data_IF_183823583414
#
_entry.id   IF_183823583414
#
_cell.length_a   1.000
_cell.length_b   1.000
_cell.length_c   1.000
_cell.angle_alpha   90.00
_cell.angle_beta   90.00
_cell.angle_gamma   90.00
#
_symmetry.space_group_name_H-M   'P 1'
#
loop_
_entity.id
_entity.type
_entity.pdbx_description
1 polymer ?
#
# COMPACT_ATOMS: atom_id res chain seq x y z
N UNK A 1 37.60 -41.58 -5.03
CA UNK A 1 36.85 -40.80 -5.11
C UNK A 1 37.76 -39.62 -5.93
N UNK A 2 37.64 -38.57 -6.99
CA UNK A 2 36.46 -37.92 -7.14
C UNK A 2 36.07 -37.83 -8.46
N UNK A 3 35.46 -37.08 -9.81
CA UNK A 3 33.75 -37.21 -8.84
C UNK A 3 32.93 -36.53 -10.45
N UNK A 4 31.77 -36.66 -10.25
CA UNK A 4 31.00 -36.39 -11.53
C UNK A 4 30.88 -35.31 -12.31
N UNK A 5 31.92 -35.35 -13.46
CA UNK A 5 30.73 -35.81 -15.16
C UNK A 5 29.71 -34.23 -15.27
N UNK A 6 30.14 -33.68 -16.37
CA UNK A 6 28.92 -32.35 -16.33
C UNK A 6 28.90 -32.02 -18.04
N UNK A 7 29.05 -32.61 -18.71
CA UNK A 7 28.96 -32.51 -20.64
C UNK A 7 27.45 -31.66 -20.25
N UNK A 8 26.71 -30.88 -21.25
CA UNK A 8 26.25 -29.71 -20.81
C UNK A 8 24.66 -30.18 -20.71
N UNK A 9 23.72 -29.25 -19.98
CA UNK A 9 22.23 -28.81 -19.99
C UNK A 9 21.84 -27.89 -19.47
N UNK A 10 21.53 -26.82 -19.66
CA UNK A 10 21.10 -25.81 -18.43
C UNK A 10 20.40 -25.84 -17.15
N UNK A 11 21.56 -25.27 -16.43
CA UNK A 11 21.70 -24.97 -14.92
C UNK A 11 22.39 -24.67 -13.84
N UNK A 12 22.91 -23.32 -14.87
CA UNK A 12 23.28 -21.95 -13.92
C UNK A 12 24.32 -21.81 -12.81
N UNK A 13 25.37 -22.97 -12.86
CA UNK A 13 26.43 -22.59 -12.27
C UNK A 13 27.47 -22.60 -12.86
N UNK A 14 28.86 -22.96 -11.88
CA UNK A 14 29.98 -22.59 -12.09
C UNK A 14 30.55 -23.99 -13.00
N UNK A 15 31.30 -24.08 -13.99
CA UNK A 15 32.17 -25.15 -14.81
C UNK A 15 33.32 -25.95 -13.76
N UNK A 16 33.68 -25.29 -13.00
CA UNK A 16 34.22 -26.27 -11.73
C UNK A 16 34.06 -25.03 -10.65
N UNK A 17 34.33 -25.69 -9.32
CA UNK A 17 34.37 -26.09 -8.15
C UNK A 17 35.25 -26.37 -7.26
N UNK A 18 36.77 -25.71 -7.50
CA UNK A 18 37.64 -26.31 -6.86
C UNK A 18 38.93 -25.04 -6.27
N UNK A 19 39.87 -25.56 -5.21
CA UNK A 19 40.74 -24.74 -4.91
C UNK A 19 41.78 -24.17 -6.01
N UNK A 20 42.72 -25.69 -6.92
CA UNK A 20 43.87 -25.26 -7.74
C UNK A 20 42.76 -24.59 -9.35
N UNK A 21 43.62 -23.22 -9.75
CA UNK A 21 42.59 -23.50 -11.03
C UNK A 21 42.86 -24.65 -11.95
N UNK A 22 41.77 -24.95 -12.74
CA UNK A 22 41.90 -25.87 -14.01
C UNK A 22 42.75 -25.47 -14.76
N UNK A 23 43.04 -27.12 -15.52
CA UNK A 23 44.81 -26.82 -16.37
C UNK A 23 44.54 -26.86 -17.51
N UNK A 24 42.88 -27.41 -18.15
CA UNK A 24 43.27 -27.13 -19.61
C UNK A 24 41.63 -26.40 -19.62
N UNK A 25 41.19 -25.12 -19.49
CA UNK A 25 40.44 -24.84 -19.66
C UNK A 25 40.15 -23.76 -20.83
N UNK A 26 38.64 -23.65 -21.55
CA UNK A 26 37.95 -23.69 -22.87
C UNK A 26 37.92 -22.05 -22.71
N UNK A 27 38.11 -21.10 -23.53
CA UNK A 27 37.31 -19.47 -23.57
C UNK A 27 36.04 -20.11 -22.91
N UNK A 28 35.47 -18.89 -21.72
CA UNK A 28 34.07 -18.65 -21.21
C UNK A 28 34.00 -19.60 -20.22
N UNK A 29 34.76 -20.61 -19.98
CA UNK A 29 34.34 -21.52 -18.94
C UNK A 29 34.31 -20.53 -17.49
N UNK A 30 33.61 -21.17 -16.71
CA UNK A 30 33.72 -20.59 -15.12
C UNK A 30 33.88 -21.42 -14.01
N UNK A 31 34.93 -20.47 -13.00
CA UNK A 31 35.35 -21.29 -12.48
C UNK A 31 35.27 -20.84 -10.70
N UNK A 32 34.75 -21.14 -9.64
CA UNK A 32 34.25 -20.86 -8.16
C UNK A 32 35.83 -21.43 -7.74
N UNK A 33 36.66 -20.45 -7.31
CA UNK A 33 38.43 -20.71 -6.69
C UNK A 33 37.37 -20.71 -4.74
N UNK A 34 37.66 -22.48 -4.29
CA UNK A 34 37.00 -22.29 -2.91
C UNK A 34 38.25 -22.07 -1.34
N UNK A 35 39.06 -21.82 -1.99
CA UNK A 35 40.25 -21.07 -0.96
C UNK A 35 40.14 -19.21 -1.31
N UNK A 36 40.17 -18.84 -2.24
CA UNK A 36 40.09 -17.45 -2.89
C UNK A 36 38.82 -16.90 -2.04
N UNK A 37 37.68 -17.77 -2.25
CA UNK A 37 36.05 -17.24 -2.17
C UNK A 37 35.52 -16.59 -3.37
N UNK A 38 36.35 -16.60 -4.29
CA UNK A 38 36.04 -15.94 -5.69
C UNK A 38 35.62 -16.56 -7.01
N UNK A 39 34.86 -15.64 -7.62
CA UNK A 39 34.83 -16.57 -8.96
C UNK A 39 35.57 -15.97 -10.17
N UNK A 40 35.54 -16.85 -11.34
CA UNK A 40 36.58 -16.53 -12.53
C UNK A 40 36.07 -16.98 -13.52
N UNK A 41 36.37 -16.06 -14.77
CA UNK A 41 35.85 -16.61 -16.17
C UNK A 41 37.37 -16.75 -17.04
N UNK A 42 37.69 -17.75 -17.88
CA UNK A 42 38.63 -17.94 -18.33
C UNK A 42 38.51 -17.13 -19.99
N UNK A 43 39.71 -16.38 -19.99
CA UNK A 43 39.34 -15.51 -21.22
C UNK A 43 40.20 -15.86 -22.64
N UNK A 44 40.40 -17.42 -22.98
CA UNK A 44 41.17 -18.14 -23.54
C UNK A 44 42.72 -18.08 -23.66
N UNK A 45 42.88 -17.01 -22.91
CA UNK A 45 44.37 -16.81 -21.81
C UNK A 45 45.16 -16.61 -20.49
N UNK A 46 43.92 -16.15 -19.69
CA UNK A 46 44.16 -16.26 -18.08
C UNK A 46 42.48 -16.14 -17.71
N UNK A 47 42.96 -16.68 -16.27
CA UNK A 47 41.56 -16.40 -15.62
C UNK A 47 41.59 -15.22 -15.16
N UNK A 48 40.38 -14.79 -15.18
CA UNK A 48 39.77 -13.10 -14.75
C UNK A 48 38.59 -13.29 -13.70
N UNK A 49 39.21 -12.68 -12.27
CA UNK A 49 37.91 -12.66 -11.78
C UNK A 49 36.87 -11.84 -11.89
N UNK A 50 35.71 -12.56 -11.69
CA UNK A 50 34.36 -12.00 -11.86
C UNK A 50 33.88 -11.11 -10.90
N UNK A 51 34.52 -9.55 -10.39
CA UNK A 51 34.48 -8.95 -9.73
C UNK A 51 33.53 -7.42 -10.39
N UNK A 52 32.57 -7.07 -9.42
CA UNK A 52 32.11 -5.71 -9.77
C UNK A 52 31.32 -5.25 -8.38
N UNK A 53 32.69 -5.05 -7.34
CA UNK A 53 32.64 -4.36 -5.73
C UNK A 53 32.81 -3.01 -5.94
N UNK A 54 32.87 -2.64 -6.59
CA UNK A 54 32.72 -0.87 -6.79
C UNK A 54 31.86 -0.43 -8.08
N UNK A 55 30.91 0.60 -7.78
CA UNK A 55 30.37 1.28 -9.23
C UNK A 55 31.55 1.87 -10.14
N UNK A 56 32.91 2.24 -9.70
CA UNK A 56 33.68 2.44 -10.64
C UNK A 56 34.09 1.69 -11.37
N UNK A 57 34.19 0.37 -11.56
CA UNK A 57 34.40 -0.86 -12.18
C UNK A 57 33.09 -0.70 -13.54
N UNK A 58 32.39 0.07 -13.47
CA UNK A 58 30.94 0.14 -14.46
C UNK A 58 31.33 1.34 -15.61
N UNK A 59 31.92 1.38 -16.43
CA UNK A 59 32.01 2.35 -17.00
C UNK A 59 30.70 3.72 -17.92
N UNK A 60 29.78 3.31 -17.20
CA UNK A 60 28.48 4.07 -17.47
C UNK A 60 27.77 4.24 -16.48
N UNK A 61 28.02 3.57 -14.99
CA UNK A 61 27.39 3.83 -14.13
C UNK A 61 28.22 4.97 -13.09
N UNK A 62 27.57 6.32 -12.40
CA UNK A 62 27.64 6.88 -11.96
C UNK A 62 27.15 7.22 -10.31
N UNK A 63 27.27 8.76 -10.04
CA UNK A 63 26.69 8.49 -8.46
C UNK A 63 25.26 9.42 -8.63
N UNK A 64 25.42 9.70 -10.08
CA UNK A 64 24.42 10.60 -10.38
C UNK A 64 23.47 9.36 -10.71
N UNK A 65 23.45 8.61 -11.77
CA UNK A 65 22.99 7.35 -12.18
C UNK A 65 21.68 6.80 -11.13
N UNK A 66 22.67 7.03 -9.45
CA UNK A 66 21.42 6.89 -8.23
C UNK A 66 20.19 7.68 -8.58
N UNK A 67 19.03 6.90 -8.53
CA UNK A 67 17.84 8.00 -8.28
C UNK A 67 17.73 8.66 -6.99
N UNK A 68 17.38 9.61 -6.59
CA UNK A 68 17.19 9.85 -5.01
C UNK A 68 16.25 8.74 -4.84
N UNK A 69 16.27 8.35 -3.68
CA UNK A 69 15.02 7.88 -3.12
C UNK A 69 13.93 8.63 -3.31
N UNK A 70 12.87 8.02 -3.63
CA UNK A 70 11.48 8.95 -3.91
C UNK A 70 11.39 9.55 -2.56
N UNK A 71 12.13 10.95 -2.44
CA UNK A 71 11.09 11.73 -1.18
C UNK A 71 10.06 11.80 -1.41
N UNK A 72 9.57 10.92 0.13
CA UNK A 72 8.45 10.57 0.53
C UNK A 72 7.70 12.30 0.14
N UNK A 73 6.95 12.05 -1.33
CA UNK A 73 6.06 13.33 -1.61
C UNK A 73 4.51 13.30 -0.93
N UNK A 74 4.79 14.40 0.15
CA UNK A 74 4.09 14.74 0.74
C UNK A 74 2.72 13.93 1.32
N UNK A 75 2.94 12.79 1.39
CA UNK A 75 2.01 12.03 2.02
C UNK A 75 2.03 10.57 3.17
N UNK A 76 2.93 10.54 3.73
CA UNK A 76 3.55 10.04 4.92
C UNK A 76 3.61 10.81 6.19
N UNK A 77 3.41 12.20 5.79
CA UNK A 77 3.01 13.09 7.35
C UNK A 77 1.69 13.66 7.25
N UNK A 78 0.74 13.26 6.67
CA UNK A 78 -0.70 13.12 6.82
C UNK A 78 -1.29 11.59 7.61
N UNK A 79 -0.37 11.49 9.16
CA UNK A 79 -0.39 10.58 9.91
C UNK A 79 -1.91 10.30 9.98
N UNK A 80 -2.33 9.08 9.81
CA UNK A 80 -4.08 8.32 9.97
C UNK A 80 -4.72 9.48 10.97
N UNK A 81 -4.92 9.98 10.04
CA UNK A 81 -5.62 11.72 10.92
C UNK A 81 -6.79 11.49 11.21
N UNK A 82 -7.30 10.48 12.25
CA UNK A 82 -9.04 10.46 12.21
C UNK A 82 -9.42 11.57 12.61
N UNK A 83 -10.28 11.76 11.68
CA UNK A 83 -11.19 13.24 11.41
C UNK A 83 -12.51 13.07 11.78
N UNK A 84 -12.52 12.53 13.48
CA UNK A 84 -14.09 12.38 13.67
C UNK A 84 -14.72 13.33 14.33
N UNK A 85 -15.71 13.78 13.43
CA UNK A 85 -16.48 15.00 14.27
C UNK A 85 -18.06 14.25 14.49
N UNK A 86 -18.48 14.62 15.90
CA UNK A 86 -19.49 14.17 16.83
C UNK A 86 -20.40 15.05 15.67
N UNK A 87 -21.65 13.93 15.57
CA UNK A 87 -22.81 15.50 14.58
C UNK A 87 -23.78 15.19 15.50
N UNK A 88 -24.71 15.92 15.53
CA UNK A 88 -26.13 16.02 16.37
C UNK A 88 -26.64 16.79 15.40
N UNK A 89 -27.67 16.10 15.41
CA UNK A 89 -29.24 16.33 14.10
C UNK A 89 -29.85 16.85 15.40
N UNK A 90 -30.82 18.23 14.98
CA UNK A 90 -31.79 18.13 15.66
C UNK A 90 -32.92 17.51 15.09
N UNK A 91 -34.36 17.26 16.47
CA UNK A 91 -34.87 16.15 16.26
C UNK A 91 -36.28 16.26 14.86
N UNK A 92 -35.93 16.96 13.96
CA UNK A 92 -36.78 17.51 12.91
C UNK A 92 -36.85 17.31 11.28
N UNK A 93 -36.02 15.78 11.59
CA UNK A 93 -35.87 15.49 10.06
C UNK A 93 -34.73 16.44 9.15
N UNK A 94 -34.02 16.87 10.10
CA UNK A 94 -33.15 17.72 8.93
C UNK A 94 -32.03 16.79 8.89
N UNK A 95 -31.45 16.70 8.04
CA UNK A 95 -30.24 16.48 7.43
C UNK A 95 -28.54 17.45 7.89
N UNK A 96 -27.76 17.13 8.02
CA UNK A 96 -26.33 17.80 8.11
C UNK A 96 -25.25 16.95 7.54
N UNK A 97 -24.80 18.03 6.63
CA UNK A 97 -23.70 17.71 5.78
C UNK A 97 -22.64 18.51 6.49
N UNK A 98 -21.12 17.35 6.38
CA UNK A 98 -20.29 17.70 6.73
C UNK A 98 -18.89 17.92 5.67
N UNK A 99 -18.20 18.72 5.07
CA UNK A 99 -17.23 19.28 4.44
C UNK A 99 -16.19 18.33 4.73
N UNK A 100 -15.77 17.17 4.16
CA UNK A 100 -13.87 17.26 4.02
C UNK A 100 -13.28 17.41 3.22
N UNK A 101 -12.31 18.22 3.33
CA UNK A 101 -11.26 18.95 2.76
C UNK A 101 -10.34 17.80 1.53
N UNK A 102 -10.40 16.25 2.18
CA UNK A 102 -9.28 15.45 1.83
C UNK A 102 -9.67 14.56 1.15
N UNK A 103 -8.71 13.80 0.34
CA UNK A 103 -8.60 13.13 -0.31
C UNK A 103 -8.65 10.97 0.58
N UNK A 104 -9.35 10.30 -0.13
CA UNK A 104 -9.17 9.19 0.78
C UNK A 104 -9.67 8.03 -0.30
N UNK A 105 -9.17 6.86 0.13
CA UNK A 105 -9.69 5.69 -0.50
C UNK A 105 -10.88 4.83 -0.02
N UNK A 106 -11.09 5.31 1.40
CA UNK A 106 -12.47 5.10 2.65
C UNK A 106 -12.63 5.32 3.26
N UNK A 107 -14.22 5.34 3.73
CA UNK A 107 -14.40 6.16 5.00
C UNK A 107 -15.11 5.05 5.62
N UNK A 108 -14.96 5.05 6.83
CA UNK A 108 -16.01 4.18 8.26
C UNK A 108 -16.92 5.20 8.52
N UNK A 109 -18.26 4.79 8.55
CA UNK A 109 -19.85 5.39 8.99
C UNK A 109 -19.97 4.90 10.42
N UNK A 110 -20.16 5.34 11.13
CA UNK A 110 -20.59 4.78 12.53
C UNK A 110 -21.66 4.99 13.32
N UNK A 111 -22.85 4.77 13.76
CA UNK A 111 -24.27 5.59 13.87
C UNK A 111 -24.71 4.65 15.21
N UNK A 112 -24.80 5.95 16.28
CA UNK A 112 -25.24 5.54 17.79
C UNK A 112 -27.05 5.70 17.61
N UNK A 113 -27.87 4.69 18.28
CA UNK A 113 -29.17 4.97 18.76
C UNK A 113 -29.21 4.44 19.80
N UNK A 114 -29.25 5.47 20.92
CA UNK A 114 -29.79 5.85 22.09
C UNK A 114 -30.86 5.18 22.18
N UNK A 115 -32.21 5.15 21.46
CA UNK A 115 -33.73 4.52 21.40
C UNK A 115 -33.84 3.68 21.81
N UNK A 116 -34.97 3.33 22.19
CA UNK A 116 -35.43 2.25 22.49
C UNK A 116 -36.41 1.64 21.55
N UNK A 117 -35.89 2.16 19.93
CA UNK A 117 -36.84 1.50 18.98
C UNK A 117 -35.41 1.13 17.81
N UNK A 118 -35.31 0.07 16.83
CA UNK A 118 -34.39 0.14 15.85
C UNK A 118 -34.77 1.42 14.82
N UNK A 119 -33.76 1.92 14.60
CA UNK A 119 -33.91 3.24 13.83
C UNK A 119 -33.05 2.60 12.35
N UNK A 120 -33.17 3.36 11.25
CA UNK A 120 -32.43 3.26 9.93
C UNK A 120 -31.89 4.99 9.59
N UNK A 121 -31.07 5.00 9.23
CA UNK A 121 -29.88 6.24 8.68
C UNK A 121 -29.72 6.21 7.26
N UNK A 122 -29.77 7.54 6.55
CA UNK A 122 -29.75 6.89 5.20
C UNK A 122 -28.13 8.24 5.05
N UNK A 123 -27.05 8.24 4.34
CA UNK A 123 -25.96 8.98 3.98
C UNK A 123 -25.79 8.91 2.90
N UNK A 124 -25.33 10.00 2.63
CA UNK A 124 -24.20 10.43 0.80
C UNK A 124 -23.40 10.87 1.07
N UNK A 125 -22.38 10.45 0.45
CA UNK A 125 -21.01 10.66 0.19
C UNK A 125 -20.66 11.39 -0.98
N UNK A 126 -20.31 12.91 -0.80
CA UNK A 126 -19.90 13.25 -2.14
C UNK A 126 -18.67 13.23 -2.09
N UNK A 127 -18.45 13.03 -3.60
CA UNK A 127 -17.02 12.45 -4.30
C UNK A 127 -16.35 13.54 -5.19
N UNK A 128 -15.28 13.94 -4.98
CA UNK A 128 -14.53 15.30 -5.91
C UNK A 128 -14.71 14.83 -7.51
N UNK A 129 -14.48 13.64 -7.91
CA UNK A 129 -14.03 13.31 -9.14
C UNK A 129 -15.02 12.02 -9.84
N UNK A 130 -15.91 11.61 -8.94
CA UNK A 130 -17.22 10.69 -9.36
C UNK A 130 -18.40 10.88 -9.04
N UNK A 131 -19.07 9.26 -9.25
CA UNK A 131 -20.86 10.10 -8.51
C UNK A 131 -20.93 9.84 -7.39
N UNK A 132 -21.53 10.51 -6.77
CA UNK A 132 -22.00 10.42 -5.26
C UNK A 132 -21.98 8.92 -4.86
N UNK A 133 -21.95 7.74 -3.85
CA UNK A 133 -22.39 6.88 -3.74
C UNK A 133 -23.21 7.42 -2.06
N UNK A 134 -24.60 6.91 -1.99
CA UNK A 134 -25.23 6.69 -0.80
C UNK A 134 -25.77 5.10 -0.11
N UNK A 135 -25.97 5.02 0.83
CA UNK A 135 -26.44 3.89 1.92
C UNK A 135 -27.08 4.32 2.64
N UNK A 136 -27.43 3.22 3.86
CA UNK A 136 -28.07 3.10 4.80
C UNK A 136 -27.47 2.59 5.81
N UNK A 137 -27.73 2.28 7.27
CA UNK A 137 -27.44 2.24 8.45
C UNK A 137 -28.39 1.60 8.93
N UNK A 138 -28.57 0.42 9.75
CA UNK A 138 -29.93 -0.07 10.62
C UNK A 138 -29.18 -0.31 11.94
N UNK A 139 -29.77 0.62 13.18
CA UNK A 139 -28.95 0.34 14.62
C UNK A 139 -29.90 -0.26 15.10
N UNK A 140 -30.18 -1.32 15.89
CA UNK A 140 -30.74 -1.75 16.84
C UNK A 140 -31.03 -0.11 18.01
N UNK A 141 -31.66 -0.57 18.87
CA UNK A 141 -32.46 0.09 19.77
C UNK A 141 -30.63 0.00 20.97
N UNK A 142 -30.75 0.83 22.12
CA UNK A 142 -29.64 0.95 22.29
C UNK A 142 -28.62 1.16 22.39
N UNK A 143 -27.76 0.82 20.86
CA UNK A 143 -27.30 0.07 20.05
C UNK A 143 -26.04 0.77 19.11
N UNK A 144 -25.26 0.54 18.45
CA UNK A 144 -24.51 1.10 17.65
C UNK A 144 -24.15 -0.13 16.06
N UNK A 145 -24.43 0.63 15.25
CA UNK A 145 -23.60 -0.38 14.25
C UNK A 145 -22.67 0.54 13.08
N UNK A 146 -21.87 0.01 12.52
CA UNK A 146 -20.83 0.45 11.34
C UNK A 146 -20.50 -0.07 10.03
N UNK A 147 -20.65 0.77 9.47
CA UNK A 147 -20.68 0.59 7.50
C UNK A 147 -19.17 0.95 6.95
N UNK A 148 -18.93 0.05 6.35
CA UNK A 148 -17.54 0.73 5.55
C UNK A 148 -18.01 1.21 4.05
N UNK A 149 -17.12 1.86 3.56
CA UNK A 149 -17.48 2.35 2.04
C UNK A 149 -15.80 2.53 1.97
N UNK A 150 -15.81 1.88 0.72
CA UNK A 150 -14.31 1.86 -0.04
C UNK A 150 -14.64 2.31 -1.73
N UNK A 151 -14.16 3.62 -2.08
CA UNK A 151 -13.75 4.22 -3.21
C UNK A 151 -12.58 4.00 -3.86
N UNK A 152 -12.42 4.23 -5.34
CA UNK A 152 -11.24 4.68 -5.86
C UNK A 152 -10.55 6.01 -5.38
N UNK A 153 -9.23 6.55 -5.28
CA UNK A 153 -9.02 7.36 -4.38
C UNK A 153 -9.06 8.51 -5.11
N UNK A 154 -9.98 9.14 -3.92
CA UNK A 154 -10.84 10.35 -4.92
C UNK A 154 -11.04 11.52 -3.69
N UNK A 155 -11.10 12.92 -4.07
CA UNK A 155 -11.41 13.62 -2.81
C UNK A 155 -12.96 13.42 -2.44
N UNK A 156 -12.90 13.06 -1.20
CA UNK A 156 -14.24 12.99 -0.56
C UNK A 156 -14.11 14.63 -0.05
N UNK A 157 -15.56 15.26 -0.58
CA UNK A 157 -15.72 16.62 -0.14
C UNK A 157 -16.83 16.74 0.86
N UNK A 158 -17.82 15.48 0.56
CA UNK A 158 -18.29 16.07 1.94
C UNK A 158 -18.98 14.65 2.20
N UNK A 159 -19.94 14.57 3.46
CA UNK A 159 -20.65 13.38 3.59
C UNK A 159 -22.09 14.34 4.43
N UNK A 160 -22.92 13.78 3.44
CA UNK A 160 -24.96 14.52 4.25
C UNK A 160 -25.18 12.83 4.60
N UNK A 161 -25.84 13.10 6.37
CA UNK A 161 -26.80 12.27 6.45
C UNK A 161 -28.25 12.53 6.94
N UNK A 162 -28.86 11.95 7.20
CA UNK A 162 -30.21 11.85 7.34
C UNK A 162 -31.22 10.80 7.67
N UNK A 163 -32.13 10.88 9.14
CA UNK A 163 -32.96 9.96 9.01
C UNK A 163 -34.36 10.32 8.61
N UNK A 164 -35.20 9.52 7.73
CA UNK A 164 -36.14 9.91 6.95
C UNK A 164 -37.36 9.67 7.63
N UNK A 165 -37.30 8.77 8.53
CA UNK A 165 -38.08 8.14 9.77
C UNK A 165 -38.58 8.71 10.83
N UNK A 166 -37.18 9.85 11.19
CA UNK A 166 -37.63 10.25 12.84
C UNK A 166 -38.97 11.01 13.25
N UNK A 167 -39.71 10.80 13.89
CA UNK A 167 -40.56 11.73 14.11
C UNK A 167 -40.60 12.35 16.12
N UNK A 168 -39.81 12.99 15.89
CA UNK A 168 -39.96 13.79 17.20
C UNK A 168 -39.37 13.27 18.36
N UNK A 169 -38.43 13.02 18.94
CA UNK A 169 -37.83 12.77 20.05
C UNK A 169 -37.10 13.28 20.87
N UNK A 170 -37.12 13.62 21.99
CA UNK A 170 -36.56 14.52 22.87
C UNK A 170 -35.00 14.75 23.23
N UNK A 171 -34.58 13.49 22.92
CA UNK A 171 -33.17 13.41 23.40
C UNK A 171 -31.77 12.80 23.06
N UNK A 172 -31.69 12.29 21.78
CA UNK A 172 -30.43 11.62 21.10
C UNK A 172 -29.93 12.38 20.83
N UNK A 173 -28.64 12.46 21.14
CA UNK A 173 -27.21 12.49 20.35
C UNK A 173 -26.85 11.51 19.80
N UNK A 174 -26.75 11.19 18.71
CA UNK A 174 -25.82 10.37 17.58
C UNK A 174 -24.60 10.65 17.66
N UNK A 175 -23.70 10.41 17.02
CA UNK A 175 -22.20 10.57 16.61
C UNK A 175 -21.55 9.47 15.41
N UNK A 176 -21.33 10.29 14.61
CA UNK A 176 -20.94 10.07 13.13
C UNK A 176 -19.73 10.14 12.98
N UNK A 177 -18.40 8.96 12.84
CA UNK A 177 -17.53 9.18 13.10
C UNK A 177 -17.12 8.45 11.85
N UNK A 178 -16.52 9.44 11.45
CA UNK A 178 -15.48 9.22 10.03
C UNK A 178 -13.90 9.03 9.72
N UNK A 179 -13.49 7.56 9.47
CA UNK A 179 -12.26 7.65 9.27
C UNK A 179 -11.94 7.54 7.73
N UNK A 180 -11.26 8.57 7.18
CA UNK A 180 -10.84 8.83 6.01
C UNK A 180 -9.56 8.57 6.11
N UNK A 181 -9.47 7.50 5.14
CA UNK A 181 -8.11 6.66 5.13
C UNK A 181 -7.65 7.24 3.84
N UNK A 182 -6.60 7.81 4.27
CA UNK A 182 -5.35 8.40 2.87
C UNK A 182 -5.06 7.78 1.67
N UNK A 183 -4.94 8.29 1.03
CA UNK A 183 -4.56 7.39 -0.63
C UNK A 183 -3.59 6.92 -0.64
N UNK A 184 -3.40 5.71 -0.66
CA UNK A 184 -1.84 5.39 -1.20
C UNK A 184 -1.45 4.68 -2.61
N UNK A 185 -1.33 5.93 -3.02
CA UNK A 185 -0.76 5.92 -4.87
C UNK A 185 0.31 4.82 -4.72
N UNK A 186 0.17 3.70 -5.37
CA UNK A 186 1.50 2.70 -6.25
C UNK A 186 1.49 3.62 -7.61
N UNK A 187 2.60 4.58 -7.96
CA UNK A 187 3.24 5.18 -8.90
C UNK A 187 4.11 3.70 -9.56
N UNK A 188 3.66 2.70 -10.53
CA UNK A 188 4.30 1.37 -11.22
C UNK A 188 4.90 2.36 -12.29
#
# INVERSE_FOLDING_TARGET
MTGIVGGGSGGGGFDYVQAPAPAEPEEGESWYDTDANAAFVYTGTEWVEQTVVSHDQLSNVSANDHHSPPTQTAVESSGSGYFSTPATFPNDGSSSTWTIGKVSDSCRITANNPEDSQETYDYTIHLAESSDRSGSITVPAGGSDTVYESFPAQGVTSITASNPNYQSYPSGNFELSFVVVAAHNHTI
#
